data_IF_863736647605
#
_entry.id   IF_863736647605
#
_cell.length_a   1.000
_cell.length_b   1.000
_cell.length_c   1.000
_cell.angle_alpha   90.00
_cell.angle_beta   90.00
_cell.angle_gamma   90.00
#
_symmetry.space_group_name_H-M   'P 1'
#
loop_
_entity.id
_entity.type
_entity.pdbx_description
1 polymer ?
#
# COMPACT_ATOMS: atom_id res chain seq x y z
N UNK A 1 22.03 -28.82 -27.39
CA UNK A 1 22.26 -29.52 -26.01
C UNK A 1 21.86 -28.56 -24.50
N UNK A 2 20.16 -29.40 -24.03
CA UNK A 2 20.03 -28.10 -23.04
C UNK A 2 19.41 -29.80 -22.22
N UNK A 3 20.14 -30.51 -21.22
CA UNK A 3 19.40 -31.64 -20.49
C UNK A 3 19.75 -31.37 -19.29
N UNK A 4 20.99 -30.77 -18.64
CA UNK A 4 21.76 -30.61 -17.85
C UNK A 4 21.00 -30.59 -16.58
N UNK A 5 20.46 -29.57 -16.50
CA UNK A 5 19.97 -28.55 -15.00
C UNK A 5 19.06 -29.57 -14.28
N UNK A 6 18.50 -30.70 -15.15
CA UNK A 6 17.31 -30.89 -13.83
C UNK A 6 18.07 -31.86 -12.93
N UNK A 7 19.44 -32.59 -13.38
CA UNK A 7 20.31 -33.13 -12.62
C UNK A 7 21.07 -32.80 -11.59
N UNK A 8 21.25 -31.62 -11.78
CA UNK A 8 22.03 -30.73 -10.70
C UNK A 8 21.05 -30.48 -9.30
N UNK A 9 19.84 -30.10 -9.68
CA UNK A 9 18.79 -29.76 -8.65
C UNK A 9 18.45 -30.74 -8.08
N UNK A 10 18.62 -32.09 -8.53
CA UNK A 10 18.40 -33.15 -7.73
C UNK A 10 19.20 -34.14 -7.18
N UNK A 11 20.52 -33.55 -7.03
CA UNK A 11 21.69 -33.56 -6.41
C UNK A 11 21.67 -33.27 -4.47
N UNK A 12 21.45 -34.45 -3.97
CA UNK A 12 21.27 -34.16 -2.16
C UNK A 12 22.09 -33.11 -1.87
N UNK A 13 23.79 -33.38 -2.46
CA UNK A 13 24.98 -32.21 -1.57
C UNK A 13 24.17 -30.80 -2.32
N UNK A 14 24.08 -31.31 -3.45
CA UNK A 14 23.56 -29.28 -4.05
C UNK A 14 22.62 -29.16 -2.91
N UNK A 15 21.45 -29.73 -2.76
CA UNK A 15 20.17 -28.92 -1.81
C UNK A 15 20.41 -28.77 -0.75
N UNK A 16 21.64 -29.53 0.06
CA UNK A 16 21.78 -29.49 1.20
C UNK A 16 22.63 -28.29 1.23
N UNK A 17 23.74 -28.07 0.41
CA UNK A 17 24.41 -26.69 0.15
C UNK A 17 23.67 -25.92 0.22
N UNK A 18 22.76 -25.39 -0.71
CA UNK A 18 21.48 -24.30 -0.96
C UNK A 18 20.61 -23.89 0.14
N UNK A 19 20.36 -25.31 1.14
CA UNK A 19 19.20 -24.94 2.08
C UNK A 19 20.63 -24.00 3.24
N UNK A 20 22.06 -24.99 3.57
CA UNK A 20 22.43 -23.96 4.78
C UNK A 20 22.36 -22.72 4.03
N UNK A 21 22.95 -22.10 2.73
CA UNK A 21 23.05 -20.79 2.34
C UNK A 21 21.86 -19.50 2.71
N UNK A 22 20.49 -20.19 2.51
CA UNK A 22 19.36 -19.87 2.79
C UNK A 22 19.08 -19.40 4.06
N UNK A 23 19.67 -20.98 4.96
CA UNK A 23 19.21 -20.75 6.41
C UNK A 23 20.47 -19.50 6.79
N UNK A 24 21.55 -19.12 5.83
CA UNK A 24 22.31 -18.05 6.02
C UNK A 24 21.59 -17.02 7.16
N UNK A 25 22.29 -15.98 8.33
CA UNK A 25 22.00 -14.70 8.40
C UNK A 25 22.65 -13.83 7.69
N UNK A 26 23.73 -13.91 7.18
CA UNK A 26 24.06 -13.51 6.19
C UNK A 26 23.48 -13.00 4.77
N UNK A 27 22.56 -11.82 4.27
CA UNK A 27 22.21 -11.78 2.88
C UNK A 27 23.11 -12.09 2.04
N UNK A 28 24.33 -11.92 1.44
CA UNK A 28 25.31 -12.47 0.93
C UNK A 28 25.10 -13.56 0.56
N UNK A 29 24.55 -14.58 2.11
CA UNK A 29 25.03 -16.10 1.34
C UNK A 29 23.30 -16.82 1.33
N UNK A 30 22.80 -16.11 1.16
CA UNK A 30 21.14 -16.48 0.62
C UNK A 30 20.97 -15.55 -0.81
N UNK A 31 21.78 -14.53 -0.97
CA UNK A 31 21.66 -13.86 -2.49
C UNK A 31 22.85 -15.09 -3.10
N UNK A 32 23.55 -15.68 -2.31
CA UNK A 32 24.51 -16.74 -2.98
C UNK A 32 23.75 -18.14 -3.47
N UNK A 33 22.53 -18.12 -2.94
CA UNK A 33 22.10 -19.58 -2.76
C UNK A 33 21.10 -19.32 -4.14
N UNK A 34 20.59 -18.27 -4.31
CA UNK A 34 19.73 -18.25 -5.40
C UNK A 34 20.51 -17.93 -6.55
N UNK A 35 21.63 -17.26 -6.91
CA UNK A 35 22.72 -17.35 -8.25
C UNK A 35 23.11 -18.80 -8.64
N UNK A 36 23.14 -19.61 -7.22
CA UNK A 36 23.64 -21.12 -7.58
C UNK A 36 22.56 -21.43 -8.17
N UNK A 37 21.29 -21.69 -8.00
CA UNK A 37 19.98 -21.91 -8.49
C UNK A 37 19.79 -21.49 -9.39
N UNK A 38 19.85 -20.59 -10.18
CA UNK A 38 19.77 -19.68 -11.34
C UNK A 38 20.59 -20.57 -11.88
N UNK A 39 22.14 -20.26 -11.96
CA UNK A 39 23.43 -21.79 -12.97
C UNK A 39 22.80 -22.63 -12.84
N UNK A 40 22.00 -23.11 -11.81
CA UNK A 40 21.64 -24.61 -12.00
C UNK A 40 20.57 -24.89 -12.93
N UNK A 41 20.43 -24.11 -13.97
CA UNK A 41 19.13 -24.45 -14.77
C UNK A 41 17.89 -23.65 -14.17
N UNK A 42 17.44 -23.18 -12.82
CA UNK A 42 16.42 -21.98 -12.60
C UNK A 42 15.33 -22.96 -12.13
N UNK A 43 15.53 -24.36 -11.73
CA UNK A 43 14.80 -25.13 -11.53
C UNK A 43 14.88 -24.90 -9.64
N UNK A 44 13.82 -24.81 -8.92
CA UNK A 44 13.93 -24.93 -7.09
C UNK A 44 13.36 -26.49 -7.10
N UNK A 45 14.58 -27.08 -6.30
CA UNK A 45 13.85 -28.54 -5.68
C UNK A 45 12.72 -28.10 -4.88
N UNK A 46 11.97 -29.21 -4.93
CA UNK A 46 10.53 -29.12 -4.38
C UNK A 46 10.45 -29.24 -2.58
N UNK A 47 12.00 -30.34 -1.98
CA UNK A 47 11.82 -29.98 -0.84
C UNK A 47 12.34 -28.44 -0.69
N UNK A 48 12.62 -27.56 -1.27
CA UNK A 48 12.80 -26.33 -1.09
C UNK A 48 11.65 -25.10 -1.07
N UNK A 49 11.15 -25.84 -2.17
CA UNK A 49 9.77 -24.77 -2.52
C UNK A 49 9.04 -24.05 -1.23
N UNK A 50 9.10 -25.40 0.12
CA UNK A 50 7.86 -24.93 1.03
C UNK A 50 8.77 -24.13 2.17
N UNK A 51 9.94 -24.31 2.16
CA UNK A 51 11.04 -23.67 2.91
C UNK A 51 10.72 -21.84 2.72
N UNK A 52 10.76 -21.79 1.15
CA UNK A 52 10.84 -20.18 0.29
C UNK A 52 9.84 -19.34 0.68
N UNK A 53 8.74 -20.74 0.64
CA UNK A 53 7.12 -19.89 0.46
C UNK A 53 6.36 -19.28 1.76
N UNK A 54 7.64 -20.22 3.13
CA UNK A 54 7.41 -19.33 4.49
C UNK A 54 7.82 -18.34 5.02
N UNK A 55 9.17 -17.80 4.69
CA UNK A 55 9.36 -17.32 4.27
C UNK A 55 9.10 -15.63 3.82
N UNK A 56 8.85 -14.68 4.16
CA UNK A 56 8.01 -13.77 3.38
C UNK A 56 8.93 -12.66 3.07
N UNK A 57 10.02 -13.07 4.03
CA UNK A 57 11.26 -11.74 3.01
C UNK A 57 12.28 -12.30 1.97
N UNK A 58 11.76 -14.11 1.60
CA UNK A 58 12.68 -14.95 0.72
C UNK A 58 11.39 -14.65 -0.98
N UNK A 59 10.70 -14.42 -0.47
CA UNK A 59 9.50 -14.46 -1.91
C UNK A 59 9.78 -13.45 -2.74
N UNK A 60 10.58 -12.05 -2.21
CA UNK A 60 11.03 -10.92 -2.93
C UNK A 60 12.68 -10.96 -3.72
N UNK A 61 13.19 -12.27 -3.24
CA UNK A 61 14.20 -12.69 -3.46
C UNK A 61 14.09 -13.98 -5.00
N UNK A 62 13.18 -14.70 -4.74
CA UNK A 62 12.51 -15.52 -5.51
C UNK A 62 12.12 -14.91 -6.78
N UNK A 63 11.24 -13.66 -6.70
CA UNK A 63 10.69 -12.78 -7.66
C UNK A 63 11.66 -12.46 -8.56
N UNK A 64 13.03 -11.77 -7.77
CA UNK A 64 14.26 -10.84 -7.80
C UNK A 64 15.15 -11.82 -8.84
N UNK A 65 15.14 -13.21 -8.88
CA UNK A 65 15.75 -13.95 -9.18
C UNK A 65 15.25 -14.61 -10.40
N UNK A 66 13.58 -14.65 -10.70
CA UNK A 66 13.36 -15.10 -11.90
C UNK A 66 12.54 -16.76 -11.29
N UNK A 67 12.49 -16.71 -10.31
CA UNK A 67 11.65 -17.94 -9.42
C UNK A 67 10.30 -17.76 -9.12
N UNK A 68 9.71 -16.74 -9.83
CA UNK A 68 8.07 -16.20 -9.52
C UNK A 68 7.08 -17.95 -10.03
N UNK A 69 7.60 -18.47 -10.95
CA UNK A 69 6.86 -20.29 -10.42
C UNK A 69 5.94 -20.41 -9.06
N UNK A 70 7.64 -20.36 -8.47
CA UNK A 70 7.31 -20.44 -6.86
C UNK A 70 6.58 -20.43 -6.13
N UNK A 71 6.46 -18.68 -6.20
CA UNK A 71 5.36 -17.67 -5.18
C UNK A 71 4.47 -17.46 -6.02
N UNK A 72 3.90 -17.94 -7.48
CA UNK A 72 2.72 -17.23 -7.79
C UNK A 72 1.62 -17.30 -7.18
N UNK A 73 1.29 -18.40 -6.43
CA UNK A 73 -0.18 -18.92 -5.58
C UNK A 73 -0.05 -18.02 -4.14
N UNK A 74 0.54 -16.99 -3.88
CA UNK A 74 0.62 -16.22 -2.75
C UNK A 74 -0.47 -15.47 -2.59
N UNK A 75 -1.30 -15.36 -1.68
CA UNK A 75 -2.62 -14.34 -1.57
C UNK A 75 -2.21 -13.90 -1.08
N UNK A 76 -1.03 -13.56 0.25
CA UNK A 76 -0.71 -12.84 1.39
C UNK A 76 0.67 -12.61 1.67
N UNK A 77 1.32 -11.42 1.20
CA UNK A 77 2.78 -10.97 1.49
C UNK A 77 3.03 -9.66 2.59
N UNK A 78 3.59 -10.38 3.53
CA UNK A 78 3.93 -9.57 5.07
C UNK A 78 5.51 -9.42 4.95
N UNK A 79 6.05 -8.00 4.67
CA UNK A 79 7.54 -7.89 4.27
C UNK A 79 7.94 -6.72 5.59
N UNK A 80 7.23 -6.40 6.64
CA UNK A 80 7.34 -5.29 7.50
C UNK A 80 9.11 -5.43 8.34
N UNK A 81 9.20 -4.16 8.57
CA UNK A 81 10.73 -3.98 8.64
C UNK A 81 11.92 -4.58 8.50
N UNK A 82 12.08 -4.45 7.08
CA UNK A 82 12.83 -5.45 6.57
C UNK A 82 14.08 -4.88 6.06
N UNK A 83 13.92 -3.44 6.15
CA UNK A 83 15.05 -2.06 5.57
C UNK A 83 14.78 -2.22 4.50
N UNK A 84 13.64 -2.75 3.47
CA UNK A 84 13.26 -2.40 2.16
C UNK A 84 13.50 -1.37 1.35
N UNK A 85 14.52 -1.34 0.47
CA UNK A 85 14.80 -0.05 -0.22
C UNK A 85 13.71 0.09 -1.26
N UNK A 86 13.54 -0.61 -2.28
CA UNK A 86 12.63 -0.85 -2.99
C UNK A 86 11.72 -2.05 -3.69
N UNK A 87 11.15 -2.26 -3.88
CA UNK A 87 10.12 -3.63 -4.09
C UNK A 87 10.29 -3.22 -5.71
N UNK A 88 10.84 -4.64 -6.31
CA UNK A 88 11.12 -5.59 -7.44
C UNK A 88 10.10 -5.59 -8.37
N UNK A 89 9.97 -5.23 -9.31
CA UNK A 89 9.37 -5.15 -10.63
C UNK A 89 8.40 -6.04 -10.76
N UNK A 90 9.13 -7.20 -10.92
CA UNK A 90 8.41 -8.77 -10.78
C UNK A 90 7.62 -9.11 -9.59
N UNK A 91 7.82 -7.93 -8.58
CA UNK A 91 5.94 -7.94 -7.91
C UNK A 91 4.81 -8.69 -8.47
N UNK A 92 4.57 -8.03 -9.85
CA UNK A 92 3.44 -8.27 -10.58
C UNK A 92 3.05 -9.92 -11.21
N UNK A 93 4.05 -10.53 -10.62
CA UNK A 93 4.16 -12.26 -10.84
C UNK A 93 2.83 -12.60 -9.65
N UNK A 94 2.88 -11.72 -8.50
CA UNK A 94 1.74 -12.44 -7.46
C UNK A 94 0.68 -12.15 -8.08
N UNK A 95 0.01 -12.72 -9.01
CA UNK A 95 -1.80 -11.95 -10.19
C UNK A 95 -2.85 -12.82 -8.88
N UNK A 96 -2.02 -13.55 -7.59
CA UNK A 96 -3.24 -14.20 -6.82
C UNK A 96 -3.19 -13.33 -5.36
N UNK A 97 -2.75 -11.77 -5.46
CA UNK A 97 -2.41 -11.42 -3.98
C UNK A 97 -3.51 -10.50 -3.84
N UNK A 98 -3.72 -10.82 -2.62
CA UNK A 98 -5.09 -10.44 -2.11
C UNK A 98 -4.57 -9.32 -0.73
N UNK A 99 -3.36 -9.19 -0.42
CA UNK A 99 -2.86 -8.58 0.83
C UNK A 99 -1.55 -8.28 0.92
N UNK A 100 -1.16 -6.86 0.69
CA UNK A 100 0.18 -6.69 0.69
C UNK A 100 0.40 -5.82 2.02
N UNK A 101 1.53 -6.16 2.72
CA UNK A 101 1.96 -5.40 3.97
C UNK A 101 3.63 -4.97 3.65
N UNK A 102 3.76 -3.82 3.14
CA UNK A 102 5.10 -3.34 3.42
C UNK A 102 5.35 -2.28 4.44
N UNK A 103 4.78 -1.98 5.92
CA UNK A 103 4.93 -1.24 6.52
C UNK A 103 6.22 -1.46 6.80
N UNK A 104 6.57 0.02 7.30
CA UNK A 104 8.20 0.49 7.92
C UNK A 104 9.25 -0.06 7.15
N UNK A 105 8.98 0.61 6.07
CA UNK A 105 10.78 0.24 5.40
C UNK A 105 11.28 0.88 4.69
N UNK A 106 11.72 1.25 4.02
CA UNK A 106 12.49 2.42 3.32
C UNK A 106 12.53 2.53 1.95
N UNK A 107 11.25 2.27 1.35
CA UNK A 107 10.74 2.25 0.24
C UNK A 107 10.55 3.87 -0.46
N UNK A 108 11.31 4.01 -1.21
CA UNK A 108 11.48 5.95 -1.75
C UNK A 108 10.11 6.14 -2.83
N UNK A 109 9.67 4.77 -3.85
CA UNK A 109 8.55 4.86 -4.98
C UNK A 109 7.91 3.08 -4.80
N UNK A 110 7.00 3.35 -5.15
CA UNK A 110 6.22 1.52 -6.04
C UNK A 110 6.34 1.78 -7.35
N UNK A 111 6.66 0.73 -7.73
CA UNK A 111 7.05 0.48 -8.83
C UNK A 111 5.73 0.36 -10.21
N UNK A 112 5.96 0.91 -11.03
CA UNK A 112 4.19 0.83 -11.76
C UNK A 112 4.06 -0.38 -12.08
N UNK A 113 4.30 -1.34 -12.04
CA UNK A 113 4.35 -2.66 -11.66
C UNK A 113 2.82 -2.88 -10.91
N UNK A 114 2.97 -2.66 -9.39
CA UNK A 114 2.11 -2.69 -8.53
C UNK A 114 0.44 -2.71 -8.86
N UNK A 115 0.13 -1.99 -10.06
CA UNK A 115 -1.07 -1.99 -10.92
C UNK A 115 -1.84 -2.59 -11.35
N UNK A 116 -0.83 -3.92 -11.27
CA UNK A 116 -0.83 -5.44 -12.43
C UNK A 116 -1.66 -6.04 -10.90
N UNK A 117 -1.24 -5.71 -9.91
CA UNK A 117 -1.92 -7.15 -8.88
C UNK A 117 -3.19 -6.82 -8.61
N UNK A 118 -3.90 -7.32 -9.76
CA UNK A 118 -5.82 -7.05 -10.00
C UNK A 118 -6.45 -7.81 -8.98
N UNK A 119 -5.90 -8.20 -7.78
CA UNK A 119 -6.60 -9.51 -7.15
C UNK A 119 -6.13 -8.56 -5.69
N UNK A 120 -5.41 -7.37 -5.33
CA UNK A 120 -5.21 -6.75 -4.08
C UNK A 120 -6.68 -5.73 -3.60
N UNK A 121 -7.08 -6.44 -2.64
CA UNK A 121 -8.27 -5.73 -1.39
C UNK A 121 -7.15 -4.94 -0.82
N UNK A 122 -6.07 -5.18 0.59
CA UNK A 122 -5.44 -4.62 0.95
C UNK A 122 -4.09 -4.33 0.84
N UNK A 123 -3.90 -2.71 0.90
CA UNK A 123 -2.31 -2.36 0.68
C UNK A 123 -1.95 -1.75 1.81
N UNK A 124 -0.70 -2.22 2.40
CA UNK A 124 -0.58 -1.49 3.45
C UNK A 124 1.01 -0.92 3.01
N UNK A 125 1.38 0.80 3.31
CA UNK A 125 2.66 0.71 2.62
C UNK A 125 3.38 2.20 4.00
N UNK A 126 2.57 2.18 4.92
CA UNK A 126 3.04 3.09 5.85
C UNK A 126 3.50 2.87 6.34
N UNK A 127 4.44 4.09 6.78
CA UNK A 127 6.06 4.36 7.60
C UNK A 127 7.06 3.94 6.39
N UNK A 128 6.82 4.37 5.15
CA UNK A 128 8.02 4.49 4.13
C UNK A 128 7.96 5.64 3.66
N UNK A 129 9.29 5.96 2.79
CA UNK A 129 9.53 7.71 2.55
C UNK A 129 8.91 7.71 1.07
N UNK A 130 7.93 7.67 0.75
CA UNK A 130 7.19 7.51 -0.90
C UNK A 130 7.43 8.44 -1.82
N UNK A 131 7.48 10.01 -1.09
CA UNK A 131 7.26 10.91 -1.19
C UNK A 131 5.86 11.18 -2.62
N UNK A 132 5.41 10.08 -2.98
CA UNK A 132 4.02 10.26 -3.99
C UNK A 132 4.12 8.55 -4.16
N UNK A 133 2.88 8.26 -5.00
CA UNK A 133 2.38 7.61 -5.27
C UNK A 133 2.18 7.29 -7.03
N UNK A 134 2.46 5.94 -7.78
CA UNK A 134 2.49 6.04 -8.95
C UNK A 134 1.44 6.04 -9.54
N UNK A 135 1.10 6.81 -10.52
CA UNK A 135 -0.73 6.79 -11.59
C UNK A 135 -1.26 5.19 -11.65
N UNK A 136 -0.46 4.53 -11.81
CA UNK A 136 -1.20 2.54 -11.52
C UNK A 136 -1.90 2.43 -10.59
N UNK A 137 -1.28 2.56 -9.31
CA UNK A 137 -2.36 3.00 -8.52
C UNK A 137 -4.05 2.93 -8.96
N UNK A 138 -4.42 3.58 -9.62
CA UNK A 138 -5.93 3.33 -10.20
C UNK A 138 -6.29 2.23 -11.01
N UNK A 139 -5.24 1.51 -11.07
CA UNK A 139 -5.36 -0.03 -11.83
C UNK A 139 -5.93 -1.03 -10.75
N UNK A 140 -5.71 -0.79 -9.77
CA UNK A 140 -6.20 -1.56 -8.05
C UNK A 140 -7.68 -1.47 -8.12
N UNK A 141 -8.65 -1.68 -9.23
CA UNK A 141 -9.67 -1.70 -8.64
C UNK A 141 -10.52 -2.59 -7.52
N UNK A 142 -10.18 -3.74 -7.10
CA UNK A 142 -10.92 -4.46 -6.11
C UNK A 142 -9.77 -3.85 -4.79
N UNK A 143 -9.15 -2.61 -4.61
CA UNK A 143 -8.34 -2.24 -3.57
C UNK A 143 -9.24 -1.91 -2.42
N UNK A 144 -9.99 -2.58 -1.51
CA UNK A 144 -11.14 -1.98 -0.58
C UNK A 144 -10.22 -1.02 0.82
N UNK A 145 -9.04 -1.67 1.13
CA UNK A 145 -8.33 -0.72 2.13
C UNK A 145 -6.71 -0.09 1.96
N UNK A 146 -6.61 0.95 1.92
CA UNK A 146 -5.15 1.60 1.27
C UNK A 146 -4.60 2.18 2.68
N UNK A 147 -3.61 1.95 3.04
CA UNK A 147 -3.27 2.37 4.19
C UNK A 147 -1.95 3.29 3.89
N UNK A 148 -1.15 4.36 4.01
CA UNK A 148 -0.45 5.62 3.26
C UNK A 148 0.04 6.61 4.64
N UNK A 149 -0.21 6.36 6.13
CA UNK A 149 -0.05 6.97 7.13
C UNK A 149 1.76 7.07 7.28
N UNK A 150 2.01 7.83 7.48
CA UNK A 150 3.38 8.59 7.52
C UNK A 150 4.34 7.96 6.60
N UNK A 151 4.06 8.68 4.88
CA UNK A 151 3.94 7.97 4.16
C UNK A 151 5.50 9.30 3.35
N UNK A 152 5.43 9.91 3.87
CA UNK A 152 5.90 11.43 3.25
C UNK A 152 5.11 11.90 2.13
N UNK A 153 3.92 11.66 1.73
CA UNK A 153 3.39 12.34 0.62
C UNK A 153 3.29 13.81 0.67
N UNK A 154 3.24 14.24 -0.64
CA UNK A 154 3.13 15.77 -0.92
C UNK A 154 2.31 15.88 -1.25
N UNK A 155 1.25 14.60 -2.39
CA UNK A 155 0.26 14.72 -3.05
C UNK A 155 -0.27 13.39 -3.23
N UNK A 156 -1.71 13.60 -3.58
CA UNK A 156 -1.96 12.26 -4.31
C UNK A 156 -2.42 12.77 -5.48
N UNK A 157 -1.71 11.15 -6.74
CA UNK A 157 -2.36 11.38 -8.00
C UNK A 157 -4.22 11.47 -8.73
N UNK A 158 -4.86 12.10 -9.13
CA UNK A 158 -5.81 11.90 -9.78
C UNK A 158 -6.60 10.67 -9.93
N UNK A 159 -5.77 9.59 -10.51
CA UNK A 159 -6.29 8.08 -10.53
C UNK A 159 -6.50 7.58 -9.06
N UNK A 160 -6.20 8.08 -7.89
CA UNK A 160 -6.73 7.67 -6.53
C UNK A 160 -8.25 7.63 -6.79
N UNK A 161 -9.48 8.55 -7.42
CA UNK A 161 -10.56 8.27 -7.44
C UNK A 161 -10.91 6.81 -8.53
N UNK A 162 -9.98 6.73 -9.15
CA UNK A 162 -10.01 5.28 -10.05
C UNK A 162 -10.41 3.96 -9.08
N UNK A 163 -10.45 3.95 -7.60
CA UNK A 163 -10.26 2.93 -6.92
C UNK A 163 -12.23 2.78 -5.85
N UNK A 164 -12.63 2.21 -7.27
CA UNK A 164 -14.24 1.88 -6.89
C UNK A 164 -14.44 1.13 -6.05
N UNK A 165 -14.14 0.31 -5.21
CA UNK A 165 -14.32 -0.28 -3.87
C UNK A 165 -13.11 0.40 -3.12
N UNK A 166 -12.90 0.90 -2.57
CA UNK A 166 -12.11 1.46 -1.81
C UNK A 166 -12.61 2.32 -0.57
N UNK A 167 -12.89 1.51 0.30
CA UNK A 167 -13.71 1.68 1.97
C UNK A 167 -13.26 2.67 2.50
N UNK A 168 -11.75 2.36 3.24
CA UNK A 168 -10.60 3.08 3.85
C UNK A 168 -9.59 3.22 3.15
N UNK A 169 -9.22 4.73 3.47
CA UNK A 169 -8.15 5.85 3.30
C UNK A 169 -7.52 6.22 4.23
N UNK A 170 -6.27 5.82 4.57
CA UNK A 170 -5.28 6.24 5.71
C UNK A 170 -4.49 7.23 5.07
N UNK A 171 -4.11 8.73 5.36
CA UNK A 171 -2.98 9.61 4.93
C UNK A 171 -2.58 10.34 6.16
N UNK A 172 -2.81 9.98 7.62
CA UNK A 172 -2.32 10.49 8.30
C UNK A 172 -0.70 11.15 8.16
N UNK A 173 -0.47 11.93 9.20
CA UNK A 173 0.80 12.31 9.11
C UNK A 173 1.86 12.03 7.97
N UNK A 174 1.25 13.31 6.55
CA UNK A 174 2.11 12.84 5.21
C UNK A 174 2.49 14.71 5.34
N UNK A 175 2.47 14.92 4.76
CA UNK A 175 2.84 16.64 3.99
C UNK A 175 1.83 16.97 3.07
N UNK A 176 0.73 16.50 2.60
CA UNK A 176 -0.31 16.68 1.52
C UNK A 176 -1.08 18.30 1.57
N UNK A 177 -0.60 19.01 1.05
CA UNK A 177 -1.40 20.49 1.08
C UNK A 177 -2.97 20.62 0.14
N UNK A 178 -3.36 19.25 -1.07
CA UNK A 178 -4.34 19.40 -1.46
C UNK A 178 -4.50 17.98 -2.02
N UNK A 179 -5.91 18.08 -2.07
CA UNK A 179 -6.71 16.66 -2.14
C UNK A 179 -7.13 17.04 -4.12
N UNK A 180 -7.29 15.96 -4.69
CA UNK A 180 -7.58 15.67 -6.16
C UNK A 180 -8.87 16.17 -5.84
N UNK A 181 -9.75 16.66 -7.18
CA UNK A 181 -11.14 16.39 -6.99
C UNK A 181 -11.66 15.28 -7.27
N UNK A 182 -11.16 14.43 -7.61
CA UNK A 182 -11.09 12.93 -8.32
C UNK A 182 -11.25 11.94 -6.98
N UNK A 183 -10.96 12.57 -6.10
CA UNK A 183 -11.00 11.54 -4.50
C UNK A 183 -12.36 11.83 -4.40
N UNK A 184 -13.38 12.53 -4.87
CA UNK A 184 -15.23 12.71 -4.94
C UNK A 184 -15.64 11.48 -5.16
N UNK A 185 -15.12 10.98 -6.13
CA UNK A 185 -15.53 9.76 -7.02
C UNK A 185 -15.37 8.51 -6.75
N UNK A 186 -15.10 8.44 -5.30
CA UNK A 186 -14.44 7.07 -4.21
C UNK A 186 -16.04 7.01 -3.46
N UNK A 187 -16.74 6.16 -4.54
CA UNK A 187 -18.24 6.27 -3.82
C UNK A 187 -18.82 5.23 -2.71
N UNK A 188 -18.16 4.07 -2.70
CA UNK A 188 -17.73 3.34 -1.45
C UNK A 188 -16.88 3.44 -0.17
N UNK A 189 -16.24 5.07 -0.56
CA UNK A 189 -15.71 5.40 0.86
C UNK A 189 -16.23 5.48 2.12
N UNK A 190 -15.92 4.69 3.32
CA UNK A 190 -16.40 4.96 4.42
C UNK A 190 -15.52 5.79 5.61
N UNK A 191 -14.32 5.46 5.68
CA UNK A 191 -12.99 5.94 6.39
C UNK A 191 -11.95 7.01 5.67
N UNK A 192 -12.13 8.33 5.44
CA UNK A 192 -10.95 9.19 5.33
C UNK A 192 -10.15 9.90 6.27
N UNK A 193 -8.86 9.35 6.54
CA UNK A 193 -8.08 9.41 7.53
C UNK A 193 -6.81 10.55 6.99
N UNK A 194 -7.21 11.99 7.00
CA UNK A 194 -6.16 13.15 6.83
C UNK A 194 -5.27 13.63 7.39
N UNK A 195 -5.81 13.16 9.02
CA UNK A 195 -5.16 14.13 10.17
C UNK A 195 -3.56 14.22 10.15
N UNK A 196 -2.95 15.39 10.58
CA UNK A 196 -1.97 15.49 10.77
C UNK A 196 -1.23 15.79 9.51
N UNK A 197 -1.67 16.48 8.21
CA UNK A 197 -1.08 17.42 7.02
C UNK A 197 -0.54 18.72 6.80
N UNK A 198 -0.73 19.15 5.65
CA UNK A 198 -0.74 20.54 6.00
C UNK A 198 -2.38 21.52 4.63
N UNK A 199 -3.16 20.63 5.02
CA UNK A 199 -4.31 20.73 3.78
C UNK A 199 -4.49 22.50 3.81
N UNK A 200 -4.97 23.64 3.44
CA UNK A 200 -5.06 24.53 3.41
C UNK A 200 -6.72 25.26 2.82
N UNK A 201 -7.12 23.94 1.99
CA UNK A 201 -8.75 23.33 1.94
C UNK A 201 -9.18 22.19 1.44
N UNK A 202 -10.46 22.03 1.45
CA UNK A 202 -10.95 20.49 1.57
C UNK A 202 -11.47 20.86 -0.11
N UNK A 203 -12.05 20.02 -1.19
CA UNK A 203 -12.33 20.27 -2.11
C UNK A 203 -14.04 20.16 -2.70
N UNK A 204 -14.93 20.77 -2.95
CA UNK A 204 -16.18 20.12 -2.78
C UNK A 204 -16.76 18.96 -3.08
N UNK A 205 -16.10 18.52 -3.67
CA UNK A 205 -15.92 16.82 -4.78
C UNK A 205 -15.80 15.92 -3.01
N UNK A 206 -15.40 16.35 -2.30
CA UNK A 206 -15.69 15.31 -0.96
C UNK A 206 -17.13 15.43 -0.02
N UNK A 207 -18.02 16.52 -1.05
CA UNK A 207 -19.12 16.43 -0.49
C UNK A 207 -19.54 15.14 -1.61
N UNK A 208 -19.41 14.64 -2.62
CA UNK A 208 -19.60 13.88 -3.10
C UNK A 208 -19.30 12.03 -2.37
N UNK A 209 -18.89 12.23 -1.50
CA UNK A 209 -18.93 10.77 -0.56
C UNK A 209 -20.00 10.37 0.18
N UNK A 210 -21.05 9.86 -0.56
CA UNK A 210 -22.01 9.57 -0.01
C UNK A 210 -22.41 8.47 1.16
N UNK A 211 -21.08 7.53 0.91
CA UNK A 211 -21.15 6.22 2.27
C UNK A 211 -19.70 6.96 3.90
N UNK A 212 -19.57 7.99 3.13
CA UNK A 212 -18.39 8.53 4.41
C UNK A 212 -18.86 8.46 6.05
N UNK A 213 -18.41 7.57 6.37
CA UNK A 213 -18.79 7.97 8.10
C UNK A 213 -17.83 8.44 8.86
N UNK A 214 -17.42 8.65 8.84
CA UNK A 214 -15.59 9.15 9.67
C UNK A 214 -14.82 10.35 8.99
N UNK A 215 -14.41 11.06 8.90
CA UNK A 215 -13.70 12.31 8.24
C UNK A 215 -12.85 12.82 9.40
N UNK A 216 -11.57 12.57 9.36
CA UNK A 216 -10.50 13.14 10.28
C UNK A 216 -9.80 14.13 9.38
N UNK A 217 -9.83 15.17 9.71
CA UNK A 217 -9.20 16.09 9.20
C UNK A 217 -8.43 17.29 10.15
N UNK A 218 -8.29 16.52 11.74
CA UNK A 218 -7.53 17.46 12.40
C UNK A 218 -5.91 17.65 12.31
N UNK A 219 -5.57 18.81 12.77
CA UNK A 219 -4.24 19.35 12.76
C UNK A 219 -3.65 19.70 11.31
N UNK A 220 -4.53 20.30 10.76
CA UNK A 220 -4.67 20.84 9.04
C UNK A 220 -4.23 22.31 9.22
N UNK A 221 -4.00 22.99 8.38
CA UNK A 221 -4.27 24.70 8.22
C UNK A 221 -5.59 24.68 7.45
N UNK A 222 -6.54 24.06 7.71
CA UNK A 222 -8.07 24.83 7.18
C UNK A 222 -8.76 25.89 8.03
N UNK A 223 -9.11 26.73 7.10
CA UNK A 223 -9.68 27.76 7.63
C UNK A 223 -11.28 27.85 7.41
N UNK A 224 -11.89 26.90 6.49
CA UNK A 224 -12.95 26.66 6.03
C UNK A 224 -12.92 25.36 5.32
N UNK A 225 -14.26 24.74 5.69
CA UNK A 225 -15.33 24.15 4.25
C UNK A 225 -16.09 23.74 3.50
N UNK A 226 -16.14 23.23 2.68
CA UNK A 226 -16.82 23.68 1.65
C UNK A 226 -18.33 23.34 1.94
N UNK A 227 -18.92 24.14 1.31
CA UNK A 227 -20.45 24.23 1.37
C UNK A 227 -21.15 22.68 0.98
N UNK A 228 -20.72 21.91 0.61
CA UNK A 228 -21.08 21.09 -0.40
C UNK A 228 -20.66 19.69 0.78
N UNK A 229 -20.31 19.95 2.33
CA UNK A 229 -19.96 19.20 3.49
C UNK A 229 -21.32 18.53 3.73
N UNK A 230 -22.48 19.33 3.84
CA UNK A 230 -23.47 19.25 3.94
C UNK A 230 -24.29 17.99 3.34
N UNK A 231 -23.65 17.43 2.38
CA UNK A 231 -24.45 16.47 1.46
C UNK A 231 -23.93 14.74 2.22
N UNK A 232 -22.84 15.28 2.66
CA UNK A 232 -22.22 14.14 3.50
C UNK A 232 -23.37 13.06 4.40
N UNK A 233 -24.37 12.47 4.08
CA UNK A 233 -25.39 12.31 5.08
C UNK A 233 -25.24 11.16 6.18
N UNK A 234 -23.87 10.38 5.54
CA UNK A 234 -23.85 8.83 6.27
C UNK A 234 -22.91 9.07 7.13
N UNK A 235 -22.56 10.90 7.34
CA UNK A 235 -21.25 10.90 8.26
C UNK A 235 -21.42 10.91 9.54
N UNK A 236 -20.64 10.69 10.77
CA UNK A 236 -21.16 10.20 11.95
C UNK A 236 -20.21 10.95 12.78
N UNK A 237 -19.04 11.02 12.20
CA UNK A 237 -17.82 11.55 12.69
C UNK A 237 -16.94 12.57 12.02
N UNK A 238 -16.76 13.69 12.67
CA UNK A 238 -15.90 14.88 11.93
C UNK A 238 -14.44 15.39 12.74
N UNK A 239 -13.44 15.09 12.95
CA UNK A 239 -12.70 15.75 13.77
C UNK A 239 -11.95 16.84 12.56
N UNK A 240 -12.01 18.16 14.05
CA UNK A 240 -11.37 19.36 13.35
C UNK A 240 -10.20 20.17 13.64
N UNK A 241 -10.70 19.82 15.26
CA UNK A 241 -9.41 19.82 16.10
C UNK A 241 -7.98 20.29 15.77
N UNK A 242 -7.64 21.36 16.01
CA UNK A 242 -5.92 22.14 15.44
C UNK A 242 -6.12 22.24 14.06
N UNK A 243 -7.35 22.95 13.45
CA UNK A 243 -7.02 23.68 12.52
C UNK A 243 -7.69 25.17 13.14
N UNK A 244 -7.14 26.19 11.86
CA UNK A 244 -7.12 27.96 12.30
C UNK A 244 -8.77 28.17 11.80
N UNK A 245 -9.45 26.78 12.37
CA UNK A 245 -11.13 27.41 11.95
C UNK A 245 -11.40 29.17 12.74
N UNK A 246 -12.12 29.87 12.01
CA UNK A 246 -12.52 31.18 12.91
C UNK A 246 -13.85 30.48 13.83
N UNK A 247 -14.18 30.93 14.77
CA UNK A 247 -15.46 30.67 15.65
C UNK A 247 -16.45 30.60 14.95
N UNK A 248 -16.92 31.56 13.90
CA UNK A 248 -17.94 31.49 13.06
C UNK A 248 -17.96 30.99 12.01
N UNK A 249 -17.03 29.76 11.52
CA UNK A 249 -16.87 28.72 10.76
C UNK A 249 -17.27 27.76 11.48
N UNK A 250 -16.82 27.71 12.78
CA UNK A 250 -16.94 26.45 13.55
C UNK A 250 -18.74 26.34 13.86
N UNK A 251 -19.52 27.61 13.88
CA UNK A 251 -21.18 27.52 13.72
C UNK A 251 -21.41 27.17 12.82
N UNK A 252 -21.15 27.59 11.93
CA UNK A 252 -21.83 27.73 10.13
C UNK A 252 -21.67 25.75 10.16
N UNK A 253 -20.53 25.08 10.56
CA UNK A 253 -20.28 23.91 10.38
C UNK A 253 -21.58 23.00 10.95
N UNK A 254 -21.49 23.27 12.57
CA UNK A 254 -22.37 22.75 13.16
C UNK A 254 -24.27 23.20 13.06
N UNK A 255 -23.97 24.24 12.16
CA UNK A 255 -25.60 24.43 11.81
C UNK A 255 -25.45 23.40 10.45
N UNK A 256 -24.61 22.92 9.37
CA UNK A 256 -24.97 22.12 8.44
C UNK A 256 -25.19 20.70 8.66
N UNK A 257 -24.33 20.40 9.88
CA UNK A 257 -23.96 19.01 10.33
C UNK A 257 -24.73 18.66 12.25
N UNK A 258 -26.00 19.17 12.50
CA UNK A 258 -26.42 19.56 13.39
C UNK A 258 -26.60 17.69 14.36
N UNK A 259 -26.21 16.87 13.51
CA UNK A 259 -26.17 15.48 14.17
C UNK A 259 -25.01 14.68 14.49
N UNK A 260 -24.09 15.52 13.90
CA UNK A 260 -22.40 14.49 13.52
C UNK A 260 -22.26 14.76 14.90
N UNK A 261 -20.98 13.49 15.41
CA UNK A 261 -20.20 13.99 16.71
C UNK A 261 -19.23 15.19 15.93
N UNK A 262 -18.84 15.76 16.88
CA UNK A 262 -17.60 17.18 16.14
C UNK A 262 -16.53 17.29 16.99
N UNK A 263 -15.25 17.61 16.95
CA UNK A 263 -14.53 18.02 17.76
C UNK A 263 -13.76 18.84 16.80
N UNK A 264 -14.11 20.25 17.54
CA UNK A 264 -12.85 21.22 16.89
C UNK A 264 -11.85 21.85 17.91
#
# INVERSE_FOLDING_TARGET
>A
MYHNGNYITSNPDFINKIQQLLESTQTTNVELAFQLLQGAGGNIPQSLEKYLINKQEKILLCLTYGFAQVVSNINELWINRAVLKKLPAEIHYLKNLVSLNLQNNQLHTLPREIGRLLFLRQLNVSKNPLNHLPKEIGRLRKLEELFLSQAQLTRLPKEIGKLENLRKLFLGRNQIQHIPAELGDLEELEVLDLRENELISVPLEVGYLKNLKILDLRRNRLRSLPQEIVNLKNLKELYLYGNPLPISEKERIRKLLPQIKMSF
#
